data_IF_346699722072
#
_entry.id   IF_346699722072
#
_cell.length_a   1.000
_cell.length_b   1.000
_cell.length_c   1.000
_cell.angle_alpha   90.00
_cell.angle_beta   90.00
_cell.angle_gamma   90.00
#
_symmetry.space_group_name_H-M   'P 1'
#
loop_
_entity.id
_entity.type
_entity.pdbx_description
1 polymer ?
#
# COMPACT_ATOMS: atom_id res chain seq x y z
N UNK A 1 -63.20 -0.29 61.23
CA UNK A 1 -61.96 -0.14 61.50
C UNK A 1 -61.31 -0.22 60.39
N UNK A 2 -60.70 0.06 59.07
CA UNK A 2 -59.73 0.07 57.83
C UNK A 2 -58.91 0.73 57.91
N UNK A 3 -57.87 -0.40 58.23
CA UNK A 3 -56.03 0.01 58.11
C UNK A 3 -55.78 0.49 56.57
N UNK A 4 -55.89 1.63 56.13
CA UNK A 4 -55.10 2.14 54.96
C UNK A 4 -53.62 1.99 54.77
N UNK A 5 -52.48 0.61 54.13
CA UNK A 5 -51.73 0.64 53.84
C UNK A 5 -51.33 1.51 53.18
N UNK A 6 -50.30 2.54 53.07
CA UNK A 6 -50.02 3.55 51.97
C UNK A 6 -48.46 2.70 51.71
N UNK A 7 -48.26 2.32 50.32
CA UNK A 7 -47.46 1.40 49.63
C UNK A 7 -46.32 2.70 49.02
N UNK A 8 -45.35 3.02 49.34
CA UNK A 8 -44.12 4.03 49.26
C UNK A 8 -43.79 3.36 47.83
N UNK A 9 -43.82 4.42 46.65
CA UNK A 9 -43.05 3.34 45.29
C UNK A 9 -41.49 4.27 45.43
N UNK A 10 -40.42 3.49 46.04
CA UNK A 10 -39.40 4.15 45.73
C UNK A 10 -38.80 4.19 44.36
N UNK A 11 -38.83 5.06 43.54
CA UNK A 11 -38.53 5.12 41.96
C UNK A 11 -36.72 5.30 42.38
N UNK A 12 -35.85 4.59 41.67
CA UNK A 12 -35.00 3.75 41.76
C UNK A 12 -34.14 4.29 40.08
N UNK A 13 -34.25 5.88 39.71
CA UNK A 13 -33.02 6.53 38.75
C UNK A 13 -32.01 5.70 38.23
N UNK A 14 -32.24 4.98 37.73
CA UNK A 14 -30.64 3.98 36.89
C UNK A 14 -29.90 5.25 36.15
N UNK A 15 -29.40 5.90 37.01
CA UNK A 15 -28.35 6.86 35.85
C UNK A 15 -27.46 5.96 34.73
N UNK A 16 -27.76 6.21 33.85
CA UNK A 16 -27.02 5.12 32.87
C UNK A 16 -25.92 6.15 32.17
N UNK A 17 -24.44 5.74 32.96
CA UNK A 17 -23.12 6.55 32.56
C UNK A 17 -23.28 5.67 31.17
N UNK A 18 -23.44 6.77 30.38
CA UNK A 18 -22.69 5.82 29.28
C UNK A 18 -21.16 6.10 28.65
N UNK A 19 -20.42 4.76 28.78
CA UNK A 19 -19.41 5.06 27.99
C UNK A 19 -19.21 5.30 27.20
N UNK A 20 -19.32 6.37 26.39
CA UNK A 20 -18.64 6.66 25.01
C UNK A 20 -17.05 6.05 25.19
N UNK A 21 -17.49 4.46 24.17
CA UNK A 21 -16.07 4.33 23.78
C UNK A 21 -15.70 5.00 22.61
N UNK A 22 -14.57 5.72 23.32
CA UNK A 22 -14.02 6.47 22.04
C UNK A 22 -13.15 5.63 20.49
N UNK A 23 -13.70 5.20 19.57
CA UNK A 23 -13.90 4.20 18.70
C UNK A 23 -11.91 5.16 18.57
N UNK A 24 -10.67 4.28 18.84
CA UNK A 24 -9.64 5.10 18.52
C UNK A 24 -9.50 5.89 16.87
N UNK A 25 -9.23 7.17 17.06
CA UNK A 25 -9.10 7.66 15.85
C UNK A 25 -8.31 7.29 14.75
N UNK A 26 -8.90 6.71 13.62
CA UNK A 26 -7.86 5.52 12.44
C UNK A 26 -7.30 6.43 11.83
N UNK A 27 -5.56 6.17 12.09
CA UNK A 27 -4.63 7.26 11.96
C UNK A 27 -4.71 7.22 10.42
N UNK A 28 -4.87 8.18 9.41
CA UNK A 28 -4.70 7.89 7.48
C UNK A 28 -3.44 8.53 7.68
N UNK A 29 -3.05 7.10 7.19
CA UNK A 29 -1.47 6.91 7.14
C UNK A 29 -0.91 7.55 5.45
N UNK A 30 -1.97 8.06 5.13
CA UNK A 30 -1.61 8.65 3.59
C UNK A 30 -0.86 9.54 4.09
N UNK A 31 -1.90 10.33 4.92
CA UNK A 31 -1.53 11.69 5.61
C UNK A 31 -0.25 12.08 6.36
N UNK A 32 0.34 10.62 6.39
CA UNK A 32 1.27 11.07 7.43
C UNK A 32 2.66 10.59 6.61
N UNK A 33 2.62 9.89 5.61
CA UNK A 33 3.88 9.16 4.74
C UNK A 33 3.44 9.42 3.34
N UNK A 34 2.43 9.67 2.67
CA UNK A 34 2.26 9.65 1.74
C UNK A 34 1.76 11.31 1.15
N UNK A 35 2.07 12.30 2.08
CA UNK A 35 1.81 13.78 1.71
C UNK A 35 2.85 14.14 0.76
N UNK A 36 4.35 13.99 0.95
CA UNK A 36 4.65 14.55 0.36
C UNK A 36 4.97 13.52 -1.53
N UNK A 37 4.23 12.54 -1.56
CA UNK A 37 4.58 11.53 -2.59
C UNK A 37 3.76 12.00 -4.02
N UNK A 38 4.27 12.02 -4.85
CA UNK A 38 3.73 12.20 -6.20
C UNK A 38 2.17 12.78 -6.54
N UNK A 39 1.64 13.83 -6.86
CA UNK A 39 0.53 13.70 -6.94
C UNK A 39 -0.37 12.66 -8.22
N UNK A 40 -1.29 12.97 -8.33
CA UNK A 40 -2.75 12.56 -9.51
C UNK A 40 -1.86 13.48 -10.63
N UNK A 41 -2.18 12.78 -11.91
CA UNK A 41 -1.70 13.94 -13.11
C UNK A 41 -0.06 13.70 -13.18
N UNK A 42 0.59 13.42 -12.01
CA UNK A 42 2.37 13.80 -12.08
C UNK A 42 2.61 13.20 -13.29
N UNK A 43 3.57 13.04 -14.12
CA UNK A 43 4.42 12.30 -14.93
C UNK A 43 5.05 11.53 -13.92
N UNK A 44 5.15 10.18 -13.89
CA UNK A 44 6.03 9.27 -13.56
C UNK A 44 7.45 9.25 -14.13
N UNK A 45 8.47 9.67 -12.70
CA UNK A 45 9.98 9.75 -13.47
C UNK A 45 10.18 8.26 -14.09
N UNK A 46 10.91 7.92 -14.91
CA UNK A 46 11.46 6.81 -15.77
C UNK A 46 12.61 6.59 -14.99
N UNK A 47 12.57 5.42 -14.66
CA UNK A 47 13.94 4.60 -14.42
C UNK A 47 14.71 3.46 -14.76
N UNK A 48 15.36 2.74 -14.77
CA UNK A 48 16.38 2.14 -15.19
C UNK A 48 16.70 0.87 -14.28
N UNK A 49 16.53 -0.33 -13.75
CA UNK A 49 16.85 -1.36 -12.60
C UNK A 49 16.51 -2.80 -13.80
N UNK A 50 17.40 -3.98 -13.41
CA UNK A 50 17.94 -5.14 -13.29
C UNK A 50 16.67 -6.07 -12.48
N UNK A 51 15.70 -6.81 -13.65
CA UNK A 51 14.91 -7.76 -12.60
C UNK A 51 15.55 -9.25 -12.15
N UNK A 52 14.79 -9.76 -11.07
CA UNK A 52 15.59 -10.80 -10.31
C UNK A 52 16.53 -12.14 -11.46
N UNK A 53 16.58 -11.78 -12.95
CA UNK A 53 16.93 -12.64 -14.01
C UNK A 53 18.21 -11.65 -14.53
N UNK A 54 18.71 -10.99 -13.93
CA UNK A 54 19.49 -9.95 -14.71
C UNK A 54 20.00 -8.76 -15.80
N UNK A 55 17.77 -9.03 -15.81
CA UNK A 55 17.35 -8.44 -17.41
C UNK A 55 17.31 -6.74 -17.14
N UNK A 56 17.28 -6.14 -17.67
CA UNK A 56 17.65 -4.67 -17.66
C UNK A 56 16.06 -4.21 -17.93
N UNK A 57 15.43 -3.86 -17.29
CA UNK A 57 13.69 -2.98 -17.58
C UNK A 57 13.52 -1.70 -17.17
N UNK A 58 13.21 -0.68 -18.00
CA UNK A 58 12.57 0.35 -18.05
C UNK A 58 10.98 0.50 -17.49
N UNK A 59 10.89 1.46 -16.90
CA UNK A 59 9.57 1.91 -16.45
C UNK A 59 8.56 2.31 -17.97
N UNK A 60 9.32 2.78 -18.86
CA UNK A 60 8.96 3.66 -19.62
C UNK A 60 8.47 1.89 -20.65
N UNK A 61 9.08 0.78 -20.21
CA UNK A 61 8.70 -0.29 -21.59
C UNK A 61 7.34 -0.64 -21.19
N UNK A 62 6.48 -0.52 -20.29
CA UNK A 62 4.79 -0.71 -20.05
C UNK A 62 4.00 0.36 -20.53
N UNK A 63 4.42 1.49 -21.57
CA UNK A 63 3.79 2.66 -21.61
C UNK A 63 2.42 1.30 -22.70
N UNK A 64 1.59 2.16 -22.13
CA UNK A 64 0.33 1.61 -22.99
C UNK A 64 -0.38 0.73 -22.18
N UNK A 65 0.13 0.07 -21.10
CA UNK A 65 -0.50 -0.65 -19.87
C UNK A 65 -0.57 0.36 -18.62
N UNK A 66 -1.34 0.20 -17.96
CA UNK A 66 -1.25 0.72 -16.59
C UNK A 66 -0.42 -0.06 -15.88
N UNK A 67 0.43 0.99 -14.64
CA UNK A 67 1.32 0.07 -13.82
C UNK A 67 0.99 0.21 -12.33
N UNK A 68 1.19 -1.39 -11.05
CA UNK A 68 1.18 -1.26 -10.33
C UNK A 68 2.26 -1.10 -9.84
N UNK A 69 2.78 -0.24 -9.50
CA UNK A 69 4.63 0.04 -8.98
C UNK A 69 4.38 0.37 -7.55
N UNK A 70 5.12 -0.88 -6.75
CA UNK A 70 5.47 -0.63 -5.04
C UNK A 70 6.66 -0.98 -5.21
N UNK A 71 7.01 0.18 -3.89
CA UNK A 71 8.82 0.33 -3.23
C UNK A 71 8.42 -0.58 -2.28
N UNK A 72 9.56 -1.49 -1.69
CA UNK A 72 9.10 -2.26 -0.88
C UNK A 72 10.87 -3.22 -0.48
N UNK A 73 10.85 -3.38 0.65
CA UNK A 73 11.57 -4.45 1.13
C UNK A 73 11.47 -5.90 2.09
N UNK A 74 12.08 -6.57 1.64
CA UNK A 74 12.00 -8.29 2.49
C UNK A 74 11.83 -8.11 4.32
N UNK A 75 12.64 -6.77 4.54
CA UNK A 75 12.98 -6.70 5.94
C UNK A 75 11.80 -5.79 6.48
N UNK A 76 11.04 -5.74 5.66
CA UNK A 76 9.89 -4.57 6.18
C UNK A 76 8.77 -5.17 6.55
N UNK A 77 8.26 -5.39 7.65
CA UNK A 77 7.36 -6.39 8.22
C UNK A 77 5.95 -5.26 7.76
N UNK A 78 5.32 -4.29 7.28
CA UNK A 78 3.92 -4.05 7.06
C UNK A 78 4.31 -4.23 5.31
N UNK A 79 5.82 -4.10 4.76
CA UNK A 79 5.04 -4.98 3.24
C UNK A 79 5.03 -6.28 3.22
N UNK A 80 5.42 -7.03 4.34
CA UNK A 80 5.39 -8.38 4.39
C UNK A 80 3.67 -8.60 4.80
N UNK A 81 3.27 -8.13 5.66
CA UNK A 81 1.94 -8.14 6.00
C UNK A 81 0.87 -7.64 4.82
N UNK A 82 1.03 -6.60 3.94
CA UNK A 82 0.17 -6.38 2.69
C UNK A 82 0.43 -7.81 1.84
N UNK A 83 1.82 -8.37 1.45
CA UNK A 83 1.93 -8.95 0.35
C UNK A 83 0.63 -10.04 0.19
N UNK A 84 -0.16 -10.45 0.87
CA UNK A 84 -1.24 -11.15 0.35
C UNK A 84 -2.73 -11.08 -0.69
N UNK A 85 -2.55 -9.31 0.04
CA UNK A 85 -3.63 -8.39 -1.12
C UNK A 85 -2.61 -8.01 -2.29
N UNK A 86 -2.00 -7.95 -1.91
CA UNK A 86 -1.20 -7.44 -3.60
C UNK A 86 -0.60 -8.63 -4.31
N UNK A 87 -0.62 -9.63 -4.07
CA UNK A 87 -1.14 -11.08 -4.84
C UNK A 87 -2.19 -11.39 -5.30
N UNK A 88 -3.24 -11.13 -4.67
CA UNK A 88 -4.58 -11.26 -4.64
C UNK A 88 -4.93 -10.71 -5.98
N UNK A 89 -4.69 -8.76 -5.26
CA UNK A 89 -4.85 -8.09 -6.84
C UNK A 89 -4.16 -8.57 -8.03
N UNK A 90 -3.02 -8.56 -8.15
CA UNK A 90 -2.66 -9.19 -9.14
C UNK A 90 -2.83 -10.94 -9.96
N UNK A 91 -3.23 -11.45 -9.54
CA UNK A 91 -4.00 -12.37 -9.96
C UNK A 91 -5.66 -12.45 -10.45
N UNK A 92 -6.22 -11.36 -9.87
CA UNK A 92 -7.21 -10.76 -10.17
C UNK A 92 -7.30 -9.98 -11.47
N UNK A 93 -6.25 -9.30 -11.89
CA UNK A 93 -6.24 -8.41 -12.99
C UNK A 93 -5.77 -8.81 -14.11
N UNK A 94 -6.31 -8.23 -15.13
CA UNK A 94 -5.99 -8.47 -16.70
C UNK A 94 -4.40 -8.42 -16.67
N UNK A 95 -3.72 -9.35 -17.24
CA UNK A 95 -2.19 -8.75 -17.21
C UNK A 95 -1.83 -8.26 -18.63
N UNK A 96 -2.63 -8.27 -19.62
CA UNK A 96 -2.77 -7.34 -21.29
C UNK A 96 -2.66 -5.98 -20.46
N UNK A 97 -3.42 -5.68 -19.75
CA UNK A 97 -4.26 -3.93 -19.71
C UNK A 97 -3.24 -3.73 -18.11
N UNK A 98 -2.66 -4.65 -17.32
CA UNK A 98 -2.06 -4.01 -15.66
C UNK A 98 -1.12 -5.11 -15.92
N UNK A 99 0.29 -4.03 -15.20
CA UNK A 99 1.68 -4.76 -14.83
C UNK A 99 1.72 -4.23 -13.44
N UNK A 100 2.29 -5.29 -13.28
CA UNK A 100 2.77 -5.19 -11.61
C UNK A 100 4.15 -5.15 -11.66
N UNK A 101 5.00 -3.72 -11.33
CA UNK A 101 6.57 -3.97 -10.61
C UNK A 101 6.37 -3.25 -9.52
N UNK A 102 7.30 -4.16 -8.74
CA UNK A 102 8.01 -4.00 -7.34
C UNK A 102 9.64 -3.84 -7.49
N UNK A 103 10.02 -2.13 -6.88
CA UNK A 103 11.32 -2.44 -6.45
C UNK A 103 11.53 -2.27 -5.12
N UNK A 104 12.82 -3.21 -5.12
CA UNK A 104 13.33 -3.65 -3.57
C UNK A 104 14.30 -2.97 -3.41
N UNK A 105 14.14 -2.16 -1.88
CA UNK A 105 15.42 -1.81 -0.91
C UNK A 105 16.16 -2.27 -0.17
N UNK A 106 15.83 -3.88 -0.62
CA UNK A 106 16.81 -4.85 0.01
C UNK A 106 18.41 -4.04 0.31
N UNK A 107 18.73 -4.71 1.60
CA UNK A 107 19.90 -4.48 1.56
C UNK A 107 21.35 -5.28 0.85
N UNK A 108 20.87 -6.63 0.19
CA UNK A 108 21.34 -7.05 -1.10
C UNK A 108 20.66 -8.01 -1.80
N UNK A 109 20.98 -7.86 -3.20
CA UNK A 109 20.61 -8.38 -3.97
C UNK A 109 20.43 -10.20 -4.04
N UNK A 110 21.30 -10.51 -3.32
CA UNK A 110 20.80 -11.91 -2.38
C UNK A 110 19.86 -11.98 -1.65
N UNK A 111 19.62 -11.34 -0.54
CA UNK A 111 18.27 -11.37 0.22
C UNK A 111 17.41 -11.08 -0.65
N UNK A 112 16.93 -10.37 -1.62
CA UNK A 112 15.92 -9.09 -2.45
C UNK A 112 15.73 -11.10 -3.39
N UNK A 113 16.54 -11.39 -4.02
CA UNK A 113 16.38 -13.05 -4.83
C UNK A 113 15.86 -13.75 -4.04
N UNK A 114 16.28 -14.30 -3.02
CA UNK A 114 16.15 -15.13 -2.07
C UNK A 114 14.28 -15.58 -1.43
N UNK A 115 13.87 -13.86 -1.46
CA UNK A 115 12.89 -13.56 -1.48
C UNK A 115 11.72 -13.60 -2.09
N UNK A 116 11.68 -13.03 -3.29
CA UNK A 116 11.28 -13.31 -4.48
C UNK A 116 10.71 -14.78 -4.55
N UNK A 117 12.26 -15.63 -4.49
CA UNK A 117 11.87 -17.26 -5.11
C UNK A 117 11.19 -17.76 -4.20
N UNK A 118 11.39 -17.60 -2.64
CA UNK A 118 10.44 -18.14 -1.61
C UNK A 118 9.77 -17.88 -1.74
N UNK A 119 9.08 -16.57 -1.33
CA UNK A 119 7.90 -16.54 -1.55
C UNK A 119 6.85 -16.44 -3.08
N UNK A 120 7.21 -16.65 -4.03
CA UNK A 120 6.82 -16.90 -5.40
C UNK A 120 5.88 -15.58 -5.59
N UNK A 121 6.95 -14.36 -6.01
CA UNK A 121 6.18 -13.13 -5.90
C UNK A 121 6.52 -13.18 -7.89
N UNK A 122 5.30 -12.67 -8.08
CA UNK A 122 4.95 -12.43 -9.28
C UNK A 122 4.87 -11.00 -10.09
N UNK A 123 4.95 -11.30 -11.11
CA UNK A 123 4.97 -9.70 -12.06
C UNK A 123 6.55 -9.58 -12.11
N UNK A 124 6.90 -7.73 -12.25
CA UNK A 124 8.58 -7.42 -12.42
C UNK A 124 8.98 -6.95 -10.90
N UNK A 125 9.99 -7.99 -11.08
CA UNK A 125 10.70 -7.83 -9.46
C UNK A 125 11.98 -7.62 -9.63
N UNK A 126 12.58 -6.06 -9.32
CA UNK A 126 13.34 -5.18 -9.39
C UNK A 126 14.15 -5.11 -8.21
N UNK A 127 15.78 -4.77 -8.34
CA UNK A 127 16.16 -4.63 -7.27
C UNK A 127 16.83 -3.03 -7.40
N UNK A 128 17.41 -2.29 -6.55
CA UNK A 128 18.03 -1.07 -6.11
C UNK A 128 18.66 -1.26 -5.23
N UNK A 129 20.42 -1.43 -6.25
CA UNK A 129 21.35 -1.40 -4.83
C UNK A 129 21.55 -0.25 -4.29
N UNK A 130 21.00 1.16 -4.35
CA UNK A 130 21.59 2.12 -3.94
C UNK A 130 20.78 2.54 -2.47
N UNK A 131 19.99 1.14 -2.01
CA UNK A 131 18.69 1.45 -1.06
C UNK A 131 18.02 2.32 -0.85
N UNK A 132 17.00 2.74 -0.06
CA UNK A 132 16.07 3.99 0.04
C UNK A 132 16.55 4.87 0.12
N UNK A 133 17.50 4.82 1.31
CA UNK A 133 18.26 6.34 1.38
C UNK A 133 18.97 7.33 0.54
N UNK A 134 19.77 6.71 -0.56
CA UNK A 134 20.73 7.00 -1.41
C UNK A 134 19.88 6.99 -3.12
N UNK A 135 19.16 6.12 -3.13
CA UNK A 135 18.31 6.17 -4.33
C UNK A 135 17.85 7.04 -4.83
N UNK A 136 18.09 7.73 -6.13
CA UNK A 136 18.09 8.19 -7.05
C UNK A 136 16.54 7.78 -7.26
N UNK A 137 15.77 6.88 -7.45
CA UNK A 137 14.12 6.41 -7.50
C UNK A 137 13.33 6.82 -6.29
N UNK A 138 14.16 6.56 -5.26
CA UNK A 138 13.17 6.73 -4.34
C UNK A 138 13.22 8.34 -4.27
N UNK A 139 14.53 9.35 -4.38
CA UNK A 139 14.41 10.72 -4.11
C UNK A 139 13.40 11.01 -5.45
N UNK A 140 13.58 10.88 -6.37
CA UNK A 140 12.10 11.13 -7.78
C UNK A 140 10.87 11.04 -7.49
N UNK A 141 10.97 9.67 -6.33
CA UNK A 141 9.03 9.46 -6.29
C UNK A 141 8.90 9.70 -5.00
N UNK A 142 9.43 10.76 -4.31
CA UNK A 142 9.60 11.24 -2.87
C UNK A 142 9.08 9.61 -1.66
N UNK A 143 9.83 9.12 -1.87
CA UNK A 143 9.69 7.68 -0.90
C UNK A 143 10.18 8.49 0.13
N UNK A 144 9.69 8.20 1.29
CA UNK A 144 10.44 8.51 2.74
C UNK A 144 9.78 7.31 3.89
N UNK A 145 8.59 6.11 3.20
CA UNK A 145 8.08 5.29 3.85
C UNK A 145 7.96 3.82 2.99
N UNK A 146 8.14 3.23 3.22
CA UNK A 146 7.66 1.76 2.62
C UNK A 146 6.86 0.74 3.50
N UNK A 147 5.68 0.53 3.16
CA UNK A 147 5.35 0.35 1.51
C UNK A 147 5.02 1.59 0.84
N UNK A 148 5.26 1.92 -0.43
CA UNK A 148 5.23 3.06 -0.83
C UNK A 148 4.19 2.53 -2.16
N UNK A 149 3.23 2.45 -2.81
CA UNK A 149 2.41 2.62 -3.90
C UNK A 149 1.85 3.34 -4.71
N UNK A 150 2.39 3.12 -5.93
CA UNK A 150 1.44 4.02 -6.89
C UNK A 150 1.10 2.98 -8.10
N UNK A 151 -0.52 3.68 -8.92
CA UNK A 151 -1.33 3.43 -9.63
C UNK A 151 -0.41 4.31 -10.60
N UNK A 152 -0.20 3.90 -12.16
CA UNK A 152 -0.24 4.90 -13.05
C UNK A 152 -0.49 4.38 -14.45
N UNK A 153 -1.00 5.42 -15.15
CA UNK A 153 -1.73 5.34 -16.54
C UNK A 153 -1.35 4.95 -17.65
N UNK A 154 -1.75 4.77 -18.39
CA UNK A 154 -1.16 3.86 -20.21
C UNK A 154 -0.15 4.72 -20.77
N UNK A 155 -0.06 6.47 -20.32
CA UNK A 155 0.94 7.12 -20.36
C UNK A 155 1.85 8.04 -19.80
N UNK A 156 1.61 7.19 -18.55
CA UNK A 156 2.59 7.60 -17.83
C UNK A 156 2.48 8.08 -16.91
N UNK A 157 1.08 8.62 -16.40
CA UNK A 157 0.56 9.63 -15.22
C UNK A 157 0.36 8.72 -14.13
N UNK A 158 0.67 9.08 -13.16
CA UNK A 158 -0.05 8.98 -11.74
C UNK A 158 -1.22 9.05 -11.49
N UNK A 159 -1.66 8.08 -11.29
CA UNK A 159 -3.15 8.36 -11.26
C UNK A 159 -3.93 8.28 -9.58
N UNK A 160 -2.74 7.44 -8.58
CA UNK A 160 -2.60 7.02 -7.16
C UNK A 160 -1.92 7.32 -7.01
N UNK A 161 -1.09 7.54 -5.93
CA UNK A 161 -0.20 7.06 -4.81
C UNK A 161 -0.36 6.84 -3.27
N UNK A 162 -0.07 6.24 -2.43
CA UNK A 162 -1.16 5.54 -0.83
C UNK A 162 -0.11 4.84 -0.63
N UNK A 163 0.08 4.85 0.69
CA UNK A 163 0.82 3.81 1.54
C UNK A 163 0.17 3.18 1.89
N UNK A 164 -1.65 2.61 1.39
CA UNK A 164 -2.01 1.44 2.04
C UNK A 164 -2.89 1.10 0.97
N UNK A 165 -2.52 -0.23 1.08
CA UNK A 165 -2.58 -1.80 -0.25
C UNK A 165 -4.11 -1.18 -0.42
N UNK A 166 -4.85 -1.69 0.66
CA UNK A 166 -6.45 -1.34 0.47
C UNK A 166 -7.05 -0.38 -0.57
N UNK A 167 -6.58 0.99 -0.32
CA UNK A 167 -6.72 1.99 -1.52
C UNK A 167 -6.22 1.61 -2.54
N UNK A 168 -5.50 1.08 -2.78
CA UNK A 168 -4.74 0.89 -4.34
C UNK A 168 -5.20 -0.01 -4.51
N UNK A 169 -6.37 -1.27 -4.06
CA UNK A 169 -6.81 -2.79 -4.13
C UNK A 169 -8.33 -1.84 -5.04
N UNK A 170 -9.00 -0.91 -3.89
CA UNK A 170 -9.82 -0.38 -4.31
C UNK A 170 -9.93 0.40 -5.69
N UNK A 171 -8.60 0.88 -5.96
CA UNK A 171 -8.47 1.60 -7.39
C UNK A 171 -8.43 0.83 -8.44
N UNK A 172 -7.48 -0.39 -8.26
CA UNK A 172 -7.34 -1.56 -9.16
C UNK A 172 -8.65 -1.78 -9.55
N UNK A 173 -9.53 -2.27 -8.67
CA UNK A 173 -10.80 -2.63 -9.40
C UNK A 173 -11.92 -2.05 -9.73
N UNK A 174 -11.78 -0.47 -9.26
CA UNK A 174 -12.75 0.34 -10.50
C UNK A 174 -12.30 0.50 -12.21
N UNK A 175 -10.62 -0.45 -12.40
CA UNK A 175 -10.66 -0.15 -13.55
C UNK A 175 -11.39 -0.98 -14.32
N UNK A 176 -11.45 -2.30 -13.82
CA UNK A 176 -12.78 -3.07 -14.53
C UNK A 176 -13.77 -2.92 -15.39
#
# INVERSE_FOLDING_TARGET
MKLRILLAFVILAAASVGLNAQTPEEVDLDLKYAADMLKPGTAAPDFTLNDVNGKTVRLSDFRGKKVVLQFWASWCPDCRAELPLIKSMQEQSDPSKIVFVAVSFDRSEAAFSSYVTKNDLKGVQLYDPAGMRDSAIAKSYKITWIPSLYLIDEKGKVMLATVVADKLSEAVAGLE
#
